data_IF_016054722056
#
_entry.id   IF_016054722056
#
_cell.length_a   1.000
_cell.length_b   1.000
_cell.length_c   1.000
_cell.angle_alpha   90.00
_cell.angle_beta   90.00
_cell.angle_gamma   90.00
#
_symmetry.space_group_name_H-M   'P 1'
#
loop_
_entity.id
_entity.type
_entity.pdbx_description
1 polymer ?
#
# COMPACT_ATOMS: atom_id res chain seq x y z
N UNK A 1 -38.90 25.93 7.71
CA UNK A 1 -37.70 24.42 7.93
C UNK A 1 -37.12 23.88 6.89
N UNK A 2 -36.29 24.18 6.24
CA UNK A 2 -35.30 23.34 5.33
C UNK A 2 -35.19 22.53 5.95
N UNK A 3 -35.79 21.21 5.43
CA UNK A 3 -35.51 19.83 5.33
C UNK A 3 -34.66 19.44 4.17
N UNK A 4 -33.29 19.97 4.75
CA UNK A 4 -31.73 19.94 4.16
C UNK A 4 -31.74 18.76 3.82
N UNK A 5 -32.14 18.15 2.57
CA UNK A 5 -31.24 16.94 1.55
C UNK A 5 -29.82 17.54 2.42
N UNK A 6 -29.12 16.21 3.32
CA UNK A 6 -28.01 16.37 3.13
C UNK A 6 -27.06 15.29 1.94
N UNK A 7 -26.49 16.21 1.38
CA UNK A 7 -25.33 15.55 0.20
C UNK A 7 -25.15 14.38 0.60
N UNK A 8 -24.43 13.42 -0.26
CA UNK A 8 -23.35 12.48 0.57
C UNK A 8 -22.28 13.04 0.87
N UNK A 9 -21.73 12.38 1.92
CA UNK A 9 -20.46 12.87 1.99
C UNK A 9 -19.58 12.54 1.28
N UNK A 10 -18.53 13.46 0.98
CA UNK A 10 -17.32 13.83 0.06
C UNK A 10 -16.16 12.69 0.85
N UNK A 11 -15.73 11.64 0.43
CA UNK A 11 -14.62 11.00 1.15
C UNK A 11 -13.41 10.75 0.14
N UNK A 12 -12.40 10.87 0.74
CA UNK A 12 -11.24 10.55 0.42
C UNK A 12 -10.23 9.58 1.48
N UNK A 13 -9.66 8.96 0.84
CA UNK A 13 -8.34 7.84 1.73
C UNK A 13 -7.27 8.17 0.99
N UNK A 14 -6.07 8.23 2.54
CA UNK A 14 -4.90 8.60 1.70
C UNK A 14 -4.31 7.11 3.05
N UNK A 15 -3.01 6.81 2.30
CA UNK A 15 -2.15 5.69 3.22
C UNK A 15 -1.57 6.19 4.58
N UNK A 16 -1.46 5.79 5.54
CA UNK A 16 -1.23 6.41 6.84
C UNK A 16 0.63 6.55 7.28
N UNK A 17 1.30 5.44 6.00
CA UNK A 17 2.71 5.56 6.08
C UNK A 17 3.18 6.42 5.26
N UNK A 18 2.78 6.79 4.17
CA UNK A 18 3.65 7.87 3.16
C UNK A 18 2.51 9.35 3.39
N UNK A 19 1.07 9.41 3.70
CA UNK A 19 0.39 10.31 3.33
C UNK A 19 0.15 10.25 2.17
N UNK A 20 0.32 9.66 1.16
CA UNK A 20 -0.20 9.78 -0.18
C UNK A 20 -2.09 8.88 -0.24
N UNK A 21 -2.01 9.89 -0.99
CA UNK A 21 -3.64 9.19 -1.50
C UNK A 21 -4.10 8.26 -2.07
N UNK A 22 -4.84 7.77 -2.03
CA UNK A 22 -5.71 6.25 -2.36
C UNK A 22 -6.49 6.65 -3.67
N UNK A 23 -6.05 6.14 -4.51
CA UNK A 23 -7.25 6.10 -5.94
C UNK A 23 -8.52 5.40 -5.25
N UNK A 24 -9.65 6.85 -5.43
CA UNK A 24 -10.91 6.41 -4.82
C UNK A 24 -11.92 5.88 -6.14
N UNK A 25 -12.85 4.77 -6.07
CA UNK A 25 -13.35 4.35 -7.21
C UNK A 25 -14.70 5.50 -7.28
N UNK A 26 -15.32 5.78 -8.41
CA UNK A 26 -16.18 6.62 -8.70
C UNK A 26 -17.55 5.92 -8.62
N UNK A 27 -18.95 6.13 -8.68
CA UNK A 27 -20.41 5.62 -9.28
C UNK A 27 -20.76 4.67 -7.93
N UNK A 28 -20.33 4.96 -6.71
CA UNK A 28 -20.61 4.08 -5.54
C UNK A 28 -21.57 4.60 -4.70
N UNK A 29 -22.67 5.55 -5.22
CA UNK A 29 -23.71 6.51 -4.44
C UNK A 29 -24.62 5.87 -4.34
N UNK A 30 -25.11 4.84 -5.33
CA UNK A 30 -26.12 3.45 -4.89
C UNK A 30 -25.53 2.64 -3.49
N UNK A 31 -24.80 2.45 -3.29
CA UNK A 31 -24.19 1.83 -2.42
C UNK A 31 -23.65 2.45 -0.80
N UNK A 32 -23.58 4.07 -1.17
CA UNK A 32 -23.50 4.61 0.30
C UNK A 32 -24.70 5.61 0.18
N UNK A 33 -25.49 5.20 0.14
CA UNK A 33 -27.04 6.25 0.27
C UNK A 33 -27.65 5.58 1.44
N UNK A 34 -28.07 6.55 2.18
CA UNK A 34 -28.68 6.46 3.47
C UNK A 34 -30.17 5.52 3.13
N UNK A 35 -30.09 4.56 3.75
CA UNK A 35 -31.06 3.43 3.81
C UNK A 35 -31.47 2.77 5.04
N UNK A 36 -33.04 2.65 5.16
CA UNK A 36 -33.71 1.88 6.31
C UNK A 36 -33.25 0.19 6.52
N UNK A 37 -32.39 -0.30 5.25
CA UNK A 37 -32.22 -1.62 5.61
C UNK A 37 -30.84 -1.61 4.99
N UNK A 38 -29.34 -1.59 6.48
CA UNK A 38 -28.32 -1.68 5.82
C UNK A 38 -27.54 -2.79 5.48
N UNK A 39 -28.79 -4.22 5.85
CA UNK A 39 -27.98 -5.39 6.43
C UNK A 39 -27.98 -5.81 4.83
N UNK A 40 -28.74 -5.54 3.85
CA UNK A 40 -29.52 -5.60 2.26
C UNK A 40 -27.91 -5.03 1.36
N UNK A 41 -27.39 -3.68 2.06
CA UNK A 41 -26.15 -2.82 1.42
C UNK A 41 -24.73 -3.48 1.49
N UNK A 42 -24.76 -4.17 2.60
CA UNK A 42 -23.55 -4.78 3.41
C UNK A 42 -23.65 -6.15 2.38
N UNK A 43 -24.51 -6.98 2.37
CA UNK A 43 -25.11 -8.26 1.46
C UNK A 43 -24.36 -7.78 0.58
N UNK A 44 -24.88 -6.97 -0.51
CA UNK A 44 -24.59 -6.81 -1.81
C UNK A 44 -22.90 -6.04 -2.10
N UNK A 45 -22.39 -5.32 -0.87
CA UNK A 45 -20.86 -5.24 -1.13
C UNK A 45 -19.85 -6.28 -0.97
N UNK A 46 -20.55 -7.17 0.08
CA UNK A 46 -19.84 -8.47 0.22
C UNK A 46 -20.16 -9.20 -1.22
N UNK A 47 -20.72 -9.38 -1.95
CA UNK A 47 -20.89 -10.04 -3.26
C UNK A 47 -19.77 -9.79 -4.00
N UNK A 48 -19.25 -7.92 -3.75
CA UNK A 48 -19.18 -7.84 -5.34
C UNK A 48 -17.59 -8.15 -4.96
N UNK A 49 -16.43 -8.03 -6.33
CA UNK A 49 -15.19 -8.48 -5.88
C UNK A 49 -14.51 -7.21 -5.54
N UNK A 50 -13.81 -7.91 -4.51
CA UNK A 50 -12.65 -7.06 -3.62
C UNK A 50 -11.62 -5.98 -4.58
N UNK A 51 -10.94 -5.33 -4.05
CA UNK A 51 -10.25 -4.43 -4.73
C UNK A 51 -8.86 -5.52 -4.79
N UNK A 52 -7.91 -5.32 -5.84
CA UNK A 52 -7.05 -6.10 -6.17
C UNK A 52 -5.91 -5.49 -5.15
N UNK A 53 -5.24 -6.34 -4.36
CA UNK A 53 -4.40 -6.14 -3.56
C UNK A 53 -3.09 -5.23 -3.95
N UNK A 54 -2.32 -4.29 -3.21
CA UNK A 54 -1.24 -3.48 -3.64
C UNK A 54 0.01 -4.33 -3.83
N UNK A 55 0.82 -4.07 -5.27
CA UNK A 55 1.56 -5.26 -5.41
C UNK A 55 1.91 -4.60 -7.06
N UNK A 56 3.30 -5.02 -6.65
CA UNK A 56 4.37 -4.54 -8.06
C UNK A 56 3.64 -4.37 -9.34
N UNK A 57 2.47 -5.73 -9.64
CA UNK A 57 1.61 -5.58 -10.69
C UNK A 57 0.20 -4.60 -11.19
N UNK A 58 0.15 -4.63 -9.47
CA UNK A 58 -1.04 -3.23 -9.32
C UNK A 58 -0.81 -1.81 -9.28
N UNK A 59 0.36 -1.24 -8.53
CA UNK A 59 0.95 -0.10 -7.82
C UNK A 59 1.92 0.30 -9.87
N UNK A 60 0.56 0.50 -10.72
CA UNK A 60 0.58 1.34 -11.86
C UNK A 60 0.81 2.93 -11.62
N UNK A 61 0.90 3.24 -10.82
CA UNK A 61 1.05 4.62 -10.65
C UNK A 61 2.63 5.29 -9.81
N UNK A 62 2.83 5.75 -9.57
CA UNK A 62 4.39 6.16 -9.09
C UNK A 62 4.15 6.79 -7.36
N UNK A 63 3.00 6.68 -7.03
CA UNK A 63 2.09 6.94 -5.57
C UNK A 63 1.89 5.12 -5.18
N UNK A 64 1.60 4.73 -5.95
CA UNK A 64 1.23 3.57 -5.43
C UNK A 64 2.44 2.48 -4.79
N UNK A 65 3.43 2.93 -5.60
CA UNK A 65 4.81 1.95 -6.05
C UNK A 65 5.36 2.61 -4.83
N UNK A 66 5.69 4.12 -4.27
CA UNK A 66 5.90 4.60 -2.81
C UNK A 66 5.32 4.19 -1.94
N UNK A 67 3.70 3.86 -1.56
CA UNK A 67 3.52 3.60 -0.51
C UNK A 67 3.65 1.23 -0.50
N UNK A 68 3.60 0.95 -1.74
CA UNK A 68 4.29 -0.68 -1.70
C UNK A 68 5.43 -0.45 -0.75
N UNK A 69 6.12 0.46 -1.20
CA UNK A 69 7.75 0.45 -0.41
C UNK A 69 7.83 0.89 0.49
N UNK A 70 7.00 1.57 1.44
CA UNK A 70 6.82 1.98 2.58
C UNK A 70 6.30 1.00 3.27
N UNK A 71 5.47 0.06 2.85
CA UNK A 71 4.83 -0.95 3.53
C UNK A 71 5.93 -1.78 3.90
N UNK A 72 6.85 -2.16 2.92
CA UNK A 72 7.60 -3.54 2.59
C UNK A 72 8.87 -3.17 3.48
N UNK A 73 8.93 -1.75 3.67
CA UNK A 73 10.22 -1.25 4.77
C UNK A 73 9.80 -1.12 5.77
N UNK A 74 8.26 -0.88 6.16
CA UNK A 74 7.99 -1.44 7.64
C UNK A 74 7.42 -3.22 8.08
N UNK A 75 6.82 -3.67 7.08
CA UNK A 75 7.35 -5.08 7.24
C UNK A 75 8.78 -5.43 7.43
N UNK A 76 9.77 -5.14 6.96
CA UNK A 76 11.09 -5.54 6.73
C UNK A 76 11.88 -5.08 8.29
N UNK A 77 11.13 -3.90 8.64
CA UNK A 77 11.77 -3.36 9.85
C UNK A 77 10.74 -4.41 11.11
N UNK A 78 9.75 -4.47 10.91
CA UNK A 78 8.82 -5.16 11.74
C UNK A 78 10.07 -7.17 11.52
N UNK A 79 10.11 -7.37 10.60
CA UNK A 79 10.83 -8.61 10.89
C UNK A 79 12.10 -8.73 11.32
N UNK A 80 12.88 -7.38 10.95
CA UNK A 80 14.00 -7.10 11.45
C UNK A 80 14.41 -6.59 13.28
N UNK A 81 13.32 -6.93 13.58
CA UNK A 81 13.31 -6.53 15.05
C UNK A 81 12.70 -8.05 15.54
N UNK A 82 12.01 -8.67 14.97
CA UNK A 82 11.78 -10.09 15.85
C UNK A 82 13.10 -10.74 15.28
N UNK A 83 13.83 -10.36 14.39
CA UNK A 83 15.29 -11.60 14.17
C UNK A 83 16.34 -9.84 14.35
N UNK A 84 17.21 -9.55 15.25
CA UNK A 84 18.29 -8.89 15.15
C UNK A 84 19.27 -8.34 14.33
N UNK A 85 18.68 -8.22 12.94
CA UNK A 85 19.44 -8.29 11.78
C UNK A 85 19.73 -6.62 11.54
N UNK A 86 20.25 -5.56 12.45
CA UNK A 86 20.91 -4.25 12.69
C UNK A 86 21.56 -3.77 11.01
N UNK A 87 21.73 -5.21 10.60
CA UNK A 87 22.46 -4.55 8.88
C UNK A 87 21.23 -4.50 7.86
N UNK A 88 20.19 -4.94 7.96
CA UNK A 88 19.22 -4.44 7.38
C UNK A 88 18.41 -3.16 7.61
N UNK A 89 18.20 -2.85 8.77
CA UNK A 89 18.44 -1.52 9.14
C UNK A 89 19.02 -0.29 8.86
N UNK A 90 20.57 -0.56 8.59
CA UNK A 90 21.54 0.01 8.40
C UNK A 90 21.15 0.17 6.50
N UNK A 91 20.71 -0.82 6.33
CA UNK A 91 20.72 -0.62 4.47
C UNK A 91 19.57 0.26 3.76
N UNK A 92 18.38 0.08 4.47
CA UNK A 92 17.40 1.10 4.75
C UNK A 92 17.36 2.70 4.38
N UNK A 93 18.09 2.71 6.05
CA UNK A 93 18.62 4.18 6.18
C UNK A 93 19.35 4.52 5.14
N UNK A 94 20.35 4.00 4.39
CA UNK A 94 21.18 4.27 3.20
C UNK A 94 20.23 4.63 2.35
N UNK A 95 19.37 3.89 1.61
CA UNK A 95 18.46 3.86 0.16
C UNK A 95 17.70 5.47 0.12
N UNK A 96 16.98 5.41 1.80
CA UNK A 96 16.08 6.38 2.25
C UNK A 96 17.14 7.74 2.04
N UNK A 97 18.33 7.85 2.31
CA UNK A 97 19.19 9.25 2.48
C UNK A 97 19.93 9.54 0.79
N UNK A 98 19.68 8.58 0.02
CA UNK A 98 20.38 8.90 -1.38
C UNK A 98 19.34 9.50 -2.20
N UNK A 99 19.46 10.95 -2.52
CA UNK A 99 18.65 11.81 -3.06
C UNK A 99 19.34 12.03 -4.65
N UNK A 100 19.18 11.13 -5.09
CA UNK A 100 19.39 10.36 -6.21
C UNK A 100 18.80 9.26 -7.44
N UNK A 101 17.67 8.56 -6.51
CA UNK A 101 16.79 7.25 -7.27
C UNK A 101 17.49 7.02 -8.65
N UNK A 102 18.33 6.58 -8.96
CA UNK A 102 19.07 5.97 -10.44
C UNK A 102 17.87 5.30 -10.97
N UNK A 103 17.55 5.34 -12.60
CA UNK A 103 16.79 4.31 -13.11
C UNK A 103 17.33 3.09 -13.18
N UNK A 104 16.38 2.09 -12.36
CA UNK A 104 16.89 0.53 -12.06
C UNK A 104 17.16 0.06 -10.93
N UNK A 105 16.86 1.38 -9.88
CA UNK A 105 17.28 0.61 -8.03
C UNK A 105 16.78 -0.58 -8.34
N UNK A 106 15.23 -0.73 -8.90
CA UNK A 106 14.46 -2.20 -8.38
C UNK A 106 15.31 -3.42 -9.34
N UNK A 107 15.64 -2.95 -10.16
CA UNK A 107 16.99 -4.16 -10.77
C UNK A 107 18.18 -4.70 -9.39
N UNK A 108 18.41 -3.62 -9.09
CA UNK A 108 19.13 -3.68 -8.12
C UNK A 108 19.04 -4.57 -6.79
N UNK A 109 17.95 -3.51 -6.05
CA UNK A 109 17.52 -4.95 -4.99
C UNK A 109 16.88 -6.38 -5.98
N UNK A 110 16.67 -6.72 -7.14
CA UNK A 110 16.07 -7.92 -7.27
C UNK A 110 17.30 -8.70 -7.10
N UNK A 111 18.18 -8.11 -7.34
CA UNK A 111 19.92 -9.04 -7.71
C UNK A 111 20.54 -9.31 -6.43
N UNK A 112 20.37 -7.97 -5.62
CA UNK A 112 20.94 -8.74 -4.12
C UNK A 112 19.92 -9.35 -3.60
N UNK A 113 18.87 -9.82 -3.60
CA UNK A 113 17.97 -10.46 -3.02
C UNK A 113 18.07 -11.84 -3.54
N UNK A 114 18.46 -11.86 -5.04
CA UNK A 114 18.76 -13.31 -5.71
C UNK A 114 20.55 -13.60 -4.99
N UNK A 115 21.14 -12.98 -5.08
CA UNK A 115 22.59 -13.29 -4.30
C UNK A 115 22.87 -13.59 -2.74
N UNK A 116 22.00 -13.10 -1.79
CA UNK A 116 21.51 -13.14 -0.65
C UNK A 116 20.98 -14.70 -0.45
N UNK A 117 20.07 -15.29 -1.55
CA UNK A 117 19.59 -16.26 -1.69
C UNK A 117 21.20 -17.86 -2.22
N UNK A 118 21.38 -17.03 -3.18
CA UNK A 118 22.74 -17.82 -3.11
C UNK A 118 24.19 -18.41 -2.36
N UNK A 119 24.31 -17.07 -1.38
CA UNK A 119 25.48 -16.57 -0.16
C UNK A 119 25.28 -18.04 0.95
N UNK A 120 24.23 -18.86 0.78
CA UNK A 120 23.66 -20.13 1.52
C UNK A 120 24.52 -21.16 1.32
N UNK A 121 25.50 -21.82 0.11
CA UNK A 121 25.95 -22.88 -0.09
C UNK A 121 27.72 -22.41 -0.47
N UNK A 122 28.38 -22.78 0.79
CA UNK A 122 29.77 -22.77 0.59
C UNK A 122 30.54 -22.14 1.60
N UNK A 123 30.74 -23.04 3.11
CA UNK A 123 31.44 -24.22 3.09
C UNK A 123 30.89 -24.62 4.35
#
# INVERSE_FOLDING_TARGET
MLAGKVGLPEISAFDPLTGLALPMLSNLDGLRAFTQSPGDVVALVAAMPPPPPLNASTATTPELQKILVAHQALEAAQAAQDKEDASLAGLLANAANDQGKPAGWQDLLADQVGNLKSSGKQV
#
